data_IF_661256993884
#
_entry.id   IF_661256993884
#
_cell.length_a   1.000
_cell.length_b   1.000
_cell.length_c   1.000
_cell.angle_alpha   90.00
_cell.angle_beta   90.00
_cell.angle_gamma   90.00
#
_symmetry.space_group_name_H-M   'P 1'
#
loop_
_entity.id
_entity.type
_entity.pdbx_description
1 polymer ?
#
# COMPACT_ATOMS: atom_id res chain seq x y z
N UNK A 1 19.07 39.29 2.89
CA UNK A 1 17.38 39.08 2.78
C UNK A 1 17.00 37.74 1.84
N UNK A 2 17.31 38.11 0.24
CA UNK A 2 16.72 37.25 -0.65
C UNK A 2 17.53 36.00 -0.32
N UNK A 3 18.54 36.01 -0.33
CA UNK A 3 19.38 34.76 -0.32
C UNK A 3 18.77 33.61 0.91
N UNK A 4 18.30 34.42 2.13
CA UNK A 4 17.95 33.39 2.66
C UNK A 4 16.65 33.11 2.15
N UNK A 5 15.74 33.64 1.53
CA UNK A 5 14.28 33.50 0.85
C UNK A 5 14.57 32.28 -0.38
N UNK A 6 16.03 32.06 -0.75
CA UNK A 6 16.31 31.68 -1.82
C UNK A 6 16.91 30.16 -1.33
N UNK A 7 17.61 29.84 0.12
CA UNK A 7 17.72 28.96 0.47
C UNK A 7 16.36 28.11 1.00
N UNK A 8 15.47 28.92 1.47
CA UNK A 8 14.01 28.69 2.30
C UNK A 8 13.61 27.51 0.94
N UNK A 9 12.91 28.24 -0.14
CA UNK A 9 12.46 27.52 -1.24
C UNK A 9 13.13 26.22 -2.27
N UNK A 10 14.56 25.99 -1.66
CA UNK A 10 15.11 24.81 -2.04
C UNK A 10 14.72 24.05 -1.32
N UNK A 11 15.09 24.12 0.47
CA UNK A 11 14.71 23.31 1.06
C UNK A 11 13.14 22.26 1.05
N UNK A 12 12.22 23.63 0.84
CA UNK A 12 10.82 23.12 0.29
C UNK A 12 10.86 22.05 -0.80
N UNK A 13 11.52 22.17 -1.95
CA UNK A 13 11.64 21.17 -2.79
C UNK A 13 12.28 20.05 -2.49
N UNK A 14 13.51 19.66 -1.69
CA UNK A 14 13.57 18.50 -1.20
C UNK A 14 12.86 17.50 -0.32
N UNK A 15 11.61 18.38 0.40
CA UNK A 15 10.89 17.77 1.22
C UNK A 15 9.97 17.13 0.42
N UNK A 16 9.20 17.57 -1.09
CA UNK A 16 8.46 17.27 -1.43
C UNK A 16 8.61 15.83 -2.38
N UNK A 17 9.58 15.32 -2.07
CA UNK A 17 10.51 14.27 -3.00
C UNK A 17 10.18 12.84 -1.90
N UNK A 18 9.46 12.94 -0.88
CA UNK A 18 9.36 11.78 0.06
C UNK A 18 8.21 10.65 -0.07
N UNK A 19 8.14 10.43 0.47
CA UNK A 19 7.25 8.82 0.34
C UNK A 19 5.96 9.34 0.05
N UNK A 20 4.79 8.21 -0.01
CA UNK A 20 3.48 8.68 0.12
C UNK A 20 2.67 7.00 0.51
N UNK A 21 2.44 8.05 2.11
CA UNK A 21 1.44 7.32 3.17
C UNK A 21 -0.28 7.58 2.93
N UNK A 22 -0.81 6.14 3.22
CA UNK A 22 -1.57 5.90 3.40
C UNK A 22 -2.58 5.59 4.49
N UNK A 23 -3.65 5.70 5.31
CA UNK A 23 -4.66 4.58 6.01
C UNK A 23 -5.43 4.25 5.21
N UNK A 24 -5.35 2.82 4.80
CA UNK A 24 -6.81 2.18 4.44
C UNK A 24 -7.02 1.97 5.54
N UNK A 25 -8.93 1.96 5.51
CA UNK A 25 -10.16 1.03 6.37
C UNK A 25 -10.75 0.40 4.98
N UNK A 26 -10.69 -1.28 5.25
CA UNK A 26 -10.95 -2.53 4.17
C UNK A 26 -11.94 -3.19 5.27
N UNK A 27 -13.52 -2.65 4.49
CA UNK A 27 -14.75 -3.03 4.82
C UNK A 27 -14.95 -4.66 5.25
N UNK A 28 -15.38 -5.11 6.33
CA UNK A 28 -16.10 -6.53 6.77
C UNK A 28 -15.87 -7.00 4.96
N UNK A 29 -15.51 -8.13 5.38
CA UNK A 29 -15.85 -9.22 3.95
C UNK A 29 -15.67 -8.83 2.67
N UNK A 30 -14.50 -7.69 2.64
CA UNK A 30 -13.96 -7.06 1.38
C UNK A 30 -12.36 -7.35 0.91
N UNK A 31 -11.63 -6.87 0.12
CA UNK A 31 -10.58 -6.46 -0.49
C UNK A 31 -10.21 -5.62 -0.99
N UNK A 32 -9.08 -5.06 -0.33
CA UNK A 32 -8.28 -4.29 -1.30
C UNK A 32 -7.59 -3.90 -2.10
N UNK A 33 -7.76 -4.01 -3.70
CA UNK A 33 -6.70 -4.10 -4.29
C UNK A 33 -5.61 -2.56 -4.83
N UNK A 34 -4.46 -2.74 -4.69
CA UNK A 34 -3.71 -1.60 -4.74
C UNK A 34 -2.47 -2.26 -6.03
N UNK A 35 -2.56 -0.75 -7.12
CA UNK A 35 -1.41 -1.00 -8.04
C UNK A 35 -1.97 -1.78 -9.14
N UNK A 36 -3.35 -2.14 -9.21
CA UNK A 36 -3.74 -2.75 -10.25
C UNK A 36 -3.45 -1.96 -12.13
N UNK A 37 -3.14 -0.91 -12.49
CA UNK A 37 -2.71 -0.19 -13.48
C UNK A 37 -1.30 0.59 -13.41
N UNK A 38 -0.58 -0.27 -11.97
CA UNK A 38 0.55 0.36 -11.77
C UNK A 38 1.92 -0.13 -12.96
N UNK A 39 2.23 0.30 -13.44
CA UNK A 39 3.69 0.13 -14.43
C UNK A 39 5.03 0.38 -13.82
N UNK A 40 5.33 0.28 -12.95
CA UNK A 40 6.52 0.63 -12.26
C UNK A 40 6.82 -0.05 -11.25
N UNK A 41 8.02 -0.63 -10.83
CA UNK A 41 8.49 -1.24 -9.11
C UNK A 41 8.09 -0.29 -8.08
N UNK A 42 8.08 -1.02 -7.03
CA UNK A 42 7.56 -0.25 -5.42
C UNK A 42 7.63 -1.39 -4.55
N UNK A 43 8.32 -0.29 -3.20
CA UNK A 43 8.34 -1.08 -2.15
C UNK A 43 6.77 -0.39 -1.21
N UNK A 44 6.01 -1.37 -0.42
CA UNK A 44 5.21 -1.00 0.74
C UNK A 44 5.88 -1.34 1.58
N UNK A 45 5.41 -0.69 2.91
CA UNK A 45 5.63 -0.85 4.36
C UNK A 45 4.72 -0.53 4.71
N UNK A 46 3.98 -1.68 5.33
CA UNK A 46 2.76 -2.14 5.68
C UNK A 46 2.57 -2.53 7.12
N UNK A 47 1.26 -1.96 7.84
CA UNK A 47 1.00 -1.64 9.34
C UNK A 47 -0.32 -2.33 9.83
N UNK A 48 -0.14 -3.27 10.18
CA UNK A 48 -1.95 -3.28 10.50
C UNK A 48 -2.10 -2.78 12.25
N UNK A 49 -3.14 -1.77 11.47
CA UNK A 49 -3.50 -0.89 13.22
C UNK A 49 -4.55 -1.27 13.61
N UNK A 50 -5.11 -2.82 13.25
CA UNK A 50 -6.75 -3.15 13.92
C UNK A 50 -5.81 -4.40 14.87
N UNK A 51 -6.50 -5.19 15.28
CA UNK A 51 -6.38 -6.51 15.96
C UNK A 51 -7.23 -7.23 15.54
N UNK A 52 -6.96 -7.53 14.23
CA UNK A 52 -7.52 -8.55 13.40
C UNK A 52 -6.07 -8.76 12.59
N UNK A 53 -6.63 -10.05 11.57
CA UNK A 53 -5.51 -10.85 10.83
C UNK A 53 -5.86 -10.24 9.27
N UNK A 54 -4.93 -9.92 8.48
CA UNK A 54 -5.22 -9.17 6.91
C UNK A 54 -4.46 -10.08 6.34
N UNK A 55 -5.09 -10.62 5.46
CA UNK A 55 -4.30 -11.30 4.38
C UNK A 55 -3.65 -10.54 3.15
N UNK A 56 -2.25 -10.78 2.89
CA UNK A 56 -1.87 -9.82 1.84
C UNK A 56 -1.38 -10.49 0.96
N UNK A 57 -1.86 -10.19 -0.70
CA UNK A 57 -1.18 -11.50 -1.86
C UNK A 57 -0.57 -10.11 -2.50
N UNK A 58 0.11 -11.02 -3.18
CA UNK A 58 0.21 -10.00 -4.33
C UNK A 58 0.41 -10.86 -5.97
N UNK A 59 -0.42 -10.73 -7.03
CA UNK A 59 -0.68 -11.56 -7.92
C UNK A 59 -0.05 -10.88 -8.99
N UNK A 60 0.19 -11.64 -9.86
CA UNK A 60 0.62 -11.47 -11.42
C UNK A 60 -0.41 -11.34 -12.05
N UNK A 61 0.00 -9.69 -13.08
CA UNK A 61 -1.52 -9.42 -13.37
C UNK A 61 -1.68 -10.31 -14.83
N UNK A 62 -0.84 -11.46 -15.23
CA UNK A 62 -0.79 -11.60 -16.79
C UNK A 62 -1.33 -13.29 -16.55
N UNK A 63 -0.81 -13.77 -15.66
CA UNK A 63 -1.17 -14.84 -15.34
C UNK A 63 -2.48 -15.23 -14.19
N UNK A 64 -2.55 -14.10 -13.52
CA UNK A 64 -3.27 -14.42 -12.10
C UNK A 64 -2.64 -15.29 -11.27
N UNK A 65 -1.50 -15.82 -10.87
CA UNK A 65 -0.94 -16.19 -9.96
C UNK A 65 -0.38 -15.76 -8.91
N UNK A 66 -0.17 -16.06 -8.04
CA UNK A 66 -0.35 -15.58 -6.70
C UNK A 66 1.56 -15.51 -7.02
N UNK A 67 2.08 -14.69 -6.38
CA UNK A 67 3.16 -14.73 -6.51
C UNK A 67 4.16 -14.08 -5.23
N UNK A 68 3.21 -14.12 -4.01
CA UNK A 68 3.20 -14.00 -2.81
C UNK A 68 2.24 -14.06 -1.55
N UNK A 69 2.47 -14.44 -0.59
CA UNK A 69 1.19 -14.82 0.04
C UNK A 69 1.72 -14.26 1.24
N UNK A 70 1.02 -13.76 2.58
CA UNK A 70 1.33 -14.02 3.96
C UNK A 70 0.61 -13.29 4.73
N UNK A 71 0.55 -13.61 5.73
CA UNK A 71 -0.64 -12.83 6.89
C UNK A 71 -0.17 -11.88 7.32
N UNK A 72 -0.91 -10.52 7.71
CA UNK A 72 -0.17 -9.88 7.91
C UNK A 72 -0.87 -9.44 9.84
N UNK A 73 0.04 -10.09 10.79
CA UNK A 73 -0.70 -10.29 12.16
C UNK A 73 -1.59 -8.91 12.67
N UNK A 74 -1.95 -8.75 13.64
CA UNK A 74 -2.55 -7.85 14.55
C UNK A 74 -1.30 -7.15 14.71
N UNK A 75 -1.63 -5.45 14.97
CA UNK A 75 -0.18 -4.34 14.97
C UNK A 75 0.81 -4.78 14.31
N UNK A 76 0.79 -5.99 13.45
CA UNK A 76 1.99 -6.35 12.83
C UNK A 76 2.61 -5.45 11.50
N UNK A 77 4.18 -5.56 11.23
CA UNK A 77 4.68 -4.58 10.60
C UNK A 77 5.33 -5.17 9.40
N UNK A 78 5.44 -5.23 8.08
CA UNK A 78 6.47 -5.58 6.84
C UNK A 78 6.46 -4.55 5.96
N UNK A 79 7.42 -5.22 5.53
CA UNK A 79 8.06 -4.56 4.01
C UNK A 79 8.13 -5.09 2.89
N UNK A 80 7.28 -4.78 1.81
CA UNK A 80 7.04 -5.74 0.73
C UNK A 80 7.73 -4.94 -0.58
N UNK A 81 8.29 -5.54 -1.40
CA UNK A 81 8.40 -5.52 -2.92
C UNK A 81 7.73 -6.27 -3.94
N UNK A 82 6.98 -5.07 -4.55
CA UNK A 82 5.86 -5.45 -5.76
C UNK A 82 6.65 -5.29 -6.89
N UNK A 83 6.43 -5.88 -7.80
CA UNK A 83 6.96 -5.74 -9.26
C UNK A 83 6.38 -5.06 -9.96
N UNK A 84 5.78 -4.10 -10.75
CA UNK A 84 5.27 -3.60 -11.91
C UNK A 84 4.26 -4.34 -12.83
N UNK A 85 4.56 -6.05 -12.60
CA UNK A 85 3.38 -6.96 -13.19
C UNK A 85 2.65 -7.35 -12.25
N UNK A 86 2.38 -6.77 -11.32
CA UNK A 86 1.81 -7.52 -9.75
C UNK A 86 0.57 -6.73 -8.98
N UNK A 87 -0.40 -6.58 -8.67
CA UNK A 87 -1.42 -6.17 -7.84
C UNK A 87 -1.52 -6.45 -6.62
N UNK A 88 -1.46 -5.58 -5.68
CA UNK A 88 -1.59 -6.16 -3.72
C UNK A 88 -3.06 -6.68 -3.71
N UNK A 89 -3.29 -7.20 -3.31
CA UNK A 89 -4.71 -7.86 -2.41
C UNK A 89 -4.41 -7.78 -1.25
N UNK A 90 -5.12 -6.71 -0.67
CA UNK A 90 -5.34 -6.85 0.92
C UNK A 90 -6.75 -7.85 1.72
N UNK A 91 -7.02 -8.85 1.95
CA UNK A 91 -7.90 -9.86 1.72
C UNK A 91 -8.61 -9.44 3.73
N UNK A 92 -9.50 -8.65 3.89
CA UNK A 92 -9.80 -8.34 5.22
C UNK A 92 -11.78 -10.02 4.94
N UNK A 93 -11.09 -10.69 5.57
CA UNK A 93 -12.00 -11.77 5.98
C UNK A 93 -12.81 -12.08 7.06
N UNK A 94 -12.78 -10.70 8.22
CA UNK A 94 -13.44 -10.75 9.09
C UNK A 94 -14.73 -9.65 9.51
N UNK A 95 -15.23 -10.20 10.04
CA UNK A 95 -16.85 -9.63 10.32
C UNK A 95 -17.00 -8.13 10.36
N UNK A 96 -15.72 -7.35 10.84
CA UNK A 96 -15.68 -6.06 10.71
C UNK A 96 -14.55 -5.52 10.25
N UNK A 97 -14.06 -4.10 9.96
CA UNK A 97 -13.80 -2.90 9.32
C UNK A 97 -11.99 -3.30 10.11
N UNK A 98 -11.25 -3.30 9.39
CA UNK A 98 -9.67 -3.77 9.47
C UNK A 98 -9.00 -2.27 8.99
N UNK A 99 -7.87 -1.72 9.69
CA UNK A 99 -7.37 -0.83 9.32
C UNK A 99 -5.72 -0.72 8.96
N UNK A 100 -5.53 -0.66 7.81
CA UNK A 100 -3.92 -1.01 7.74
C UNK A 100 -3.36 0.52 6.71
N UNK A 101 -1.85 0.77 7.19
CA UNK A 101 -1.64 1.77 7.25
C UNK A 101 -0.22 1.62 6.25
N UNK A 102 -0.25 2.38 4.59
CA UNK A 102 0.53 2.04 3.96
C UNK A 102 1.77 2.50 3.30
N UNK A 103 2.52 2.85 3.31
CA UNK A 103 3.48 3.85 2.70
C UNK A 103 4.17 3.04 1.76
N UNK A 104 4.15 3.87 0.95
CA UNK A 104 4.81 3.50 -0.84
C UNK A 104 5.95 4.54 -0.87
N UNK A 105 6.62 3.66 -1.59
CA UNK A 105 8.23 4.28 -1.96
C UNK A 105 7.70 5.20 -3.57
N UNK A 106 6.55 5.02 -4.11
CA UNK A 106 6.54 5.84 -5.04
C UNK A 106 4.79 6.26 -5.45
N UNK A 107 4.02 6.72 -6.31
CA UNK A 107 2.69 7.10 -6.22
C UNK A 107 2.45 5.55 -6.87
N UNK A 108 1.31 5.26 -6.63
CA UNK A 108 0.85 3.59 -7.17
C UNK A 108 -0.82 3.83 -7.87
N UNK A 109 -0.76 3.27 -9.18
CA UNK A 109 -2.47 3.52 -9.18
C UNK A 109 -3.18 2.43 -9.36
N UNK A 110 -4.21 2.70 -9.12
CA UNK A 110 -5.21 1.67 -9.00
C UNK A 110 -5.60 1.05 -7.57
N UNK A 111 -6.51 1.56 -6.95
CA UNK A 111 -7.01 1.32 -5.84
C UNK A 111 -8.43 1.31 -5.79
N UNK A 112 -8.90 -0.26 -5.33
CA UNK A 112 -10.87 -0.16 -5.17
C UNK A 112 -11.19 -1.39 -4.43
N UNK A 113 -12.06 -1.75 -4.18
CA UNK A 113 -12.40 -2.85 -3.17
C UNK A 113 -13.46 -3.42 -4.19
N UNK A 114 -13.26 -4.89 -3.67
CA UNK A 114 -13.93 -5.52 -4.15
C UNK A 114 -14.70 -7.17 -2.95
N UNK A 115 -15.72 -7.14 -3.41
CA UNK A 115 -16.52 -8.41 -2.39
C UNK A 115 -15.49 -9.51 -2.49
N UNK A 116 -15.67 -10.17 -0.99
CA UNK A 116 -14.71 -11.15 -1.25
C UNK A 116 -15.53 -12.30 -1.56
N UNK A 117 -15.60 -12.69 -2.66
CA UNK A 117 -16.66 -14.40 -2.99
C UNK A 117 -16.38 -14.94 -4.06
#
# INVERSE_FOLDING_TARGET
MRKLLFAFTILLTLISCSTFKSGLTIPANQTFLLGEFNDKNYTAELVNKSNLTVIVKAVDKNSGEVTQSFWLAPKGRTKVYISKNETVYFENENGIDVKVDVILSKGVQGMRYIDNK
#
